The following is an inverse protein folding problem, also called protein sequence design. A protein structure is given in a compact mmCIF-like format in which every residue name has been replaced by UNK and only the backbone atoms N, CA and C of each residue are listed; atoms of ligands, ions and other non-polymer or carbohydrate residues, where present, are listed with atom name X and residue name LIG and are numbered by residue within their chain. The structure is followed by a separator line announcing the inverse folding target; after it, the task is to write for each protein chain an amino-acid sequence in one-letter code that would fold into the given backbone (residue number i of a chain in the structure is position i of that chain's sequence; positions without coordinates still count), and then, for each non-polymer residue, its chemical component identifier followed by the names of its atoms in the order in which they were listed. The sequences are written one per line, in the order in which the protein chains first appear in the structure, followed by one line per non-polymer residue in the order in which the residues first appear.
data_IF_631447132676
#
_entry.id   IF_631447132676
#
_cell.length_a   1.000
_cell.length_b   1.000
_cell.length_c   1.000
_cell.angle_alpha   90.00
_cell.angle_beta   90.00
_cell.angle_gamma   90.00
#
_symmetry.space_group_name_H-M   'P 1'
#
loop_
_entity.id
_entity.type
_entity.pdbx_description
1 polymer ?
#
# COMPACT_ATOMS: atom_id res chain seq x y z
N UNK A 1 -19.72 -73.82 9.69
CA UNK A 1 -18.21 -72.99 10.31
C UNK A 1 -18.90 -71.34 10.09
N UNK A 2 -19.73 -71.35 11.05
CA UNK A 2 -20.09 -69.55 10.99
C UNK A 2 -19.18 -68.41 11.17
N UNK A 3 -18.55 -68.10 10.13
CA UNK A 3 -17.36 -66.78 10.55
C UNK A 3 -18.58 -65.68 11.15
N UNK A 4 -17.91 -65.43 12.31
CA UNK A 4 -18.20 -63.87 12.99
C UNK A 4 -18.04 -62.71 11.98
N UNK A 5 -18.62 -61.98 12.32
CA UNK A 5 -18.42 -60.44 11.62
C UNK A 5 -17.42 -59.76 12.55
N UNK A 6 -16.16 -59.72 11.69
CA UNK A 6 -15.16 -58.61 12.20
C UNK A 6 -15.96 -57.34 13.48
N UNK A 7 -16.15 -56.87 14.65
CA UNK A 7 -16.54 -55.90 14.63
C UNK A 7 -15.29 -54.55 14.45
N UNK A 8 -16.05 -53.94 13.71
CA UNK A 8 -14.96 -52.49 13.85
C UNK A 8 -14.63 -51.83 14.59
N UNK A 9 -13.43 -51.30 14.98
CA UNK A 9 -12.68 -51.02 16.15
C UNK A 9 -13.50 -49.64 16.08
N UNK A 10 -14.26 -49.12 16.83
CA UNK A 10 -15.33 -48.38 17.32
C UNK A 10 -14.06 -46.81 17.29
N UNK A 11 -13.84 -45.83 16.51
CA UNK A 11 -13.02 -44.68 17.08
C UNK A 11 -13.61 -43.97 18.44
N UNK A 12 -12.40 -43.36 19.51
CA UNK A 12 -13.65 -43.32 20.69
C UNK A 12 -13.80 -41.63 20.39
N UNK A 13 -15.02 -41.62 21.27
CA UNK A 13 -15.66 -40.21 20.51
C UNK A 13 -14.16 -38.93 21.18
N UNK A 14 -13.52 -39.39 21.69
CA UNK A 14 -12.38 -38.17 22.21
C UNK A 14 -11.76 -37.75 21.10
N UNK A 15 -11.35 -39.24 20.65
CA UNK A 15 -10.58 -38.75 18.93
C UNK A 15 -11.13 -38.02 17.97
N UNK A 16 -12.43 -38.19 17.78
CA UNK A 16 -12.78 -37.49 16.86
C UNK A 16 -13.29 -36.36 17.23
N UNK A 17 -13.12 -35.44 18.52
CA UNK A 17 -13.37 -34.26 19.05
C UNK A 17 -11.62 -33.79 18.84
N UNK A 18 -10.80 -34.22 18.98
CA UNK A 18 -9.23 -33.72 18.98
C UNK A 18 -9.29 -33.95 17.58
N UNK A 19 -9.63 -34.72 16.69
CA UNK A 19 -9.14 -34.16 14.95
C UNK A 19 -10.41 -33.62 14.56
N UNK A 20 -11.45 -33.41 15.13
CA UNK A 20 -12.16 -31.90 14.77
C UNK A 20 -11.40 -30.18 15.37
N UNK A 21 -11.42 -30.45 16.75
CA UNK A 21 -10.84 -29.16 16.99
C UNK A 21 -9.29 -28.63 16.04
N UNK A 22 -8.62 -29.68 15.48
CA UNK A 22 -7.19 -29.88 15.09
C UNK A 22 -7.70 -29.19 13.78
N UNK A 23 -8.41 -29.80 13.23
CA UNK A 23 -8.96 -29.57 11.71
C UNK A 23 -9.09 -27.80 11.47
N UNK A 24 -9.84 -27.59 12.80
CA UNK A 24 -10.45 -25.95 12.73
C UNK A 24 -8.87 -25.32 13.21
N UNK A 25 -8.43 -25.55 13.82
CA UNK A 25 -7.56 -24.73 14.13
C UNK A 25 -6.10 -25.03 12.78
N UNK A 26 -5.67 -25.61 12.00
CA UNK A 26 -5.40 -26.03 11.10
C UNK A 26 -5.98 -24.62 10.00
N UNK A 27 -7.30 -24.89 9.84
CA UNK A 27 -7.99 -23.84 9.29
C UNK A 27 -7.76 -22.42 9.00
N UNK A 28 -8.03 -21.97 10.34
CA UNK A 28 -7.73 -20.98 10.81
C UNK A 28 -6.40 -20.23 10.94
N UNK A 29 -5.55 -21.30 11.04
CA UNK A 29 -4.10 -20.71 10.90
C UNK A 29 -3.39 -20.57 9.55
N UNK A 30 -4.16 -21.78 8.55
CA UNK A 30 -4.35 -21.31 6.78
C UNK A 30 -4.69 -19.92 6.41
N UNK A 31 -5.69 -19.97 7.04
CA UNK A 31 -6.82 -18.61 6.84
C UNK A 31 -5.98 -17.52 7.34
N UNK A 32 -5.60 -17.22 8.04
CA UNK A 32 -4.82 -16.34 8.86
C UNK A 32 -3.07 -16.07 8.07
N UNK A 33 -2.96 -16.75 7.62
CA UNK A 33 -1.62 -16.65 6.80
C UNK A 33 -2.00 -16.32 5.51
N UNK A 34 -3.13 -16.70 4.79
CA UNK A 34 -3.17 -16.18 3.53
C UNK A 34 -3.69 -14.71 3.29
N UNK A 35 -4.98 -14.39 4.37
CA UNK A 35 -4.93 -13.15 4.37
C UNK A 35 -3.97 -11.80 4.61
N UNK A 36 -4.35 -10.93 3.86
CA UNK A 36 -3.65 -9.56 3.85
C UNK A 36 -4.24 -8.90 5.04
N UNK A 37 -5.56 -8.50 5.16
CA UNK A 37 -6.29 -7.66 5.64
C UNK A 37 -7.03 -8.44 6.98
N UNK A 38 -5.69 -8.27 7.72
CA UNK A 38 -6.13 -8.24 9.51
C UNK A 38 -7.47 -8.08 10.15
N UNK A 39 -8.34 -7.01 9.36
CA UNK A 39 -9.64 -7.12 10.02
C UNK A 39 -10.43 -7.81 9.43
N UNK A 40 -10.44 -8.55 8.33
CA UNK A 40 -11.39 -9.32 7.46
C UNK A 40 -11.25 -10.88 8.23
N UNK A 41 -9.82 -10.92 8.23
CA UNK A 41 -9.41 -12.28 8.92
C UNK A 41 -10.18 -12.25 10.66
N UNK A 42 -9.80 -11.19 11.55
CA UNK A 42 -10.28 -11.37 12.64
C UNK A 42 -11.81 -11.55 12.40
N UNK A 43 -12.48 -11.28 11.76
CA UNK A 43 -14.31 -11.47 11.45
C UNK A 43 -14.27 -13.34 11.30
N UNK A 44 -13.36 -13.68 10.43
CA UNK A 44 -13.35 -14.98 9.92
C UNK A 44 -13.24 -16.25 11.36
N UNK A 45 -12.11 -15.60 11.80
CA UNK A 45 -11.94 -16.17 13.09
C UNK A 45 -12.72 -16.40 13.76
N UNK A 46 -13.33 -14.97 14.08
CA UNK A 46 -14.78 -14.62 15.21
C UNK A 46 -15.91 -16.10 14.80
N UNK A 47 -16.48 -16.09 13.58
CA UNK A 47 -17.37 -16.87 12.93
C UNK A 47 -16.82 -18.34 13.51
N UNK A 48 -15.27 -19.07 13.13
CA UNK A 48 -15.23 -19.67 13.18
C UNK A 48 -14.96 -20.13 14.83
N UNK A 49 -14.58 -19.29 15.69
CA UNK A 49 -14.17 -19.73 16.83
C UNK A 49 -15.65 -20.42 17.92
N UNK A 50 -16.30 -18.81 17.57
CA UNK A 50 -17.77 -18.99 18.09
C UNK A 50 -18.80 -20.04 17.68
N UNK A 51 -18.60 -20.72 16.41
CA UNK A 51 -19.04 -21.83 16.06
C UNK A 51 -18.66 -22.85 16.64
N UNK A 52 -17.08 -23.25 16.69
CA UNK A 52 -16.99 -24.57 17.44
C UNK A 52 -17.39 -25.07 19.21
N UNK A 53 -16.93 -23.24 19.36
CA UNK A 53 -17.08 -23.35 21.16
C UNK A 53 -18.81 -23.34 21.43
N UNK A 54 -19.69 -23.18 20.26
CA UNK A 54 -21.00 -23.49 20.37
C UNK A 54 -21.11 -22.29 21.37
N UNK A 55 -20.68 -20.31 21.33
CA UNK A 55 -20.75 -19.48 21.79
C UNK A 55 -21.43 -18.29 20.84
N UNK A 56 -22.57 -17.71 21.45
CA UNK A 56 -23.24 -16.97 20.83
C UNK A 56 -22.50 -15.90 19.90
N UNK A 57 -21.25 -15.19 20.74
CA UNK A 57 -20.65 -13.64 20.77
C UNK A 57 -19.08 -13.78 20.48
N UNK A 58 -18.45 -12.90 19.96
CA UNK A 58 -17.17 -12.61 20.04
C UNK A 58 -16.75 -11.34 19.59
N UNK A 59 -16.04 -10.68 20.40
CA UNK A 59 -15.48 -9.55 19.96
C UNK A 59 -13.59 -9.52 20.05
N UNK A 60 -12.94 -8.51 19.12
CA UNK A 60 -11.82 -8.20 19.62
C UNK A 60 -11.21 -7.05 19.70
N UNK A 61 -10.64 -7.05 20.52
CA UNK A 61 -10.02 -5.48 20.99
C UNK A 61 -8.34 -5.82 20.58
N UNK A 62 -7.94 -4.38 19.65
CA UNK A 62 -6.64 -4.28 19.07
C UNK A 62 -5.95 -3.08 19.99
N UNK A 63 -4.30 -2.78 20.02
CA UNK A 63 -3.98 -1.47 20.46
C UNK A 63 -3.60 -0.91 18.55
N UNK A 64 -3.40 0.46 18.67
CA UNK A 64 -3.39 1.09 17.43
C UNK A 64 -1.67 1.48 18.02
N UNK A 65 -1.43 2.08 17.36
CA UNK A 65 0.06 2.49 17.35
C UNK A 65 0.96 3.57 18.59
N UNK A 66 -0.40 4.10 19.25
CA UNK A 66 -0.73 5.16 20.58
C UNK A 66 -0.63 3.97 21.45
N UNK A 67 -0.85 2.80 21.27
CA UNK A 67 -1.18 1.90 22.66
C UNK A 67 -2.35 1.85 23.09
N UNK A 68 -3.30 2.33 22.43
CA UNK A 68 -4.59 2.79 22.62
C UNK A 68 -6.05 1.48 21.92
N UNK A 69 -6.89 1.05 23.10
CA UNK A 69 -7.57 0.25 22.34
C UNK A 69 -8.73 0.50 21.85
N UNK A 70 -9.36 -0.46 20.68
CA UNK A 70 -9.87 -0.15 18.97
C UNK A 70 -10.65 -1.29 19.37
N UNK A 71 -12.04 -1.30 18.87
CA UNK A 71 -12.58 -2.37 18.49
C UNK A 71 -12.43 -3.11 16.69
N UNK A 72 -11.83 -3.88 16.97
CA UNK A 72 -11.21 -4.65 15.30
C UNK A 72 -11.86 -5.66 14.76
N UNK A 73 -12.66 -6.45 15.45
CA UNK A 73 -13.99 -7.04 14.99
C UNK A 73 -14.62 -7.79 16.10
N UNK A 74 -15.83 -7.80 15.82
CA UNK A 74 -17.30 -8.00 16.49
C UNK A 74 -17.75 -9.27 15.49
N UNK A 75 -18.69 -10.31 16.27
CA UNK A 75 -19.35 -11.05 15.86
C UNK A 75 -20.73 -11.25 16.64
N UNK A 76 -22.12 -11.08 16.16
CA UNK A 76 -22.91 -11.22 16.88
C UNK A 76 -23.26 -10.47 18.33
N UNK A 77 -22.84 -9.31 18.55
CA UNK A 77 -22.86 -8.27 19.43
C UNK A 77 -24.47 -8.15 19.64
N UNK A 78 -24.86 -8.56 20.85
CA UNK A 78 -26.32 -7.80 21.36
C UNK A 78 -26.73 -6.68 21.02
N UNK A 79 -27.84 -6.33 20.43
CA UNK A 79 -28.34 -4.63 20.17
C UNK A 79 -27.65 -4.08 21.21
N UNK A 80 -27.72 -4.61 22.73
CA UNK A 80 -27.45 -3.29 23.42
C UNK A 80 -25.95 -2.79 23.42
N UNK A 81 -24.86 -3.52 22.95
CA UNK A 81 -23.64 -2.67 22.41
C UNK A 81 -23.57 -3.02 20.82
N UNK A 82 -24.46 -3.28 20.02
CA UNK A 82 -24.11 -3.21 18.66
C UNK A 82 -24.84 -2.51 17.70
N UNK A 83 -25.92 -1.83 18.40
CA UNK A 83 -26.23 -0.94 17.91
C UNK A 83 -26.09 0.19 18.48
N UNK A 84 -25.60 0.67 19.73
CA UNK A 84 -25.10 1.93 20.55
C UNK A 84 -23.24 1.88 20.21
N UNK A 85 -22.83 2.26 19.28
CA UNK A 85 -20.92 2.21 19.31
C UNK A 85 -20.17 3.17 20.36
N UNK A 86 -21.53 4.04 21.21
CA UNK A 86 -20.43 4.33 22.12
C UNK A 86 -20.51 3.78 23.53
N UNK A 87 -20.94 2.31 23.56
CA UNK A 87 -20.98 1.59 24.41
C UNK A 87 -19.85 0.49 24.14
N UNK A 88 -19.28 0.66 23.31
CA UNK A 88 -18.09 -0.46 22.81
C UNK A 88 -16.74 0.77 22.85
N UNK A 89 -16.78 2.14 23.01
CA UNK A 89 -15.54 3.28 23.44
C UNK A 89 -15.24 2.77 24.47
N UNK A 90 -14.23 3.63 24.98
CA UNK A 90 -13.35 3.65 26.24
C UNK A 90 -13.42 2.78 26.86
N UNK A 91 -12.70 2.47 28.27
CA UNK A 91 -12.34 1.95 28.85
C UNK A 91 -13.61 0.52 29.45
N UNK A 92 -13.36 -0.74 29.56
CA UNK A 92 -14.00 -1.49 30.48
C UNK A 92 -12.80 -2.76 31.20
N UNK A 93 -13.40 -3.16 32.26
CA UNK A 93 -12.66 -4.38 33.15
C UNK A 93 -11.86 -4.96 32.10
N UNK A 94 -12.35 -5.49 31.29
CA UNK A 94 -11.33 -6.78 30.33
C UNK A 94 -10.42 -5.59 29.82
N UNK A 95 -10.23 -4.90 28.91
CA UNK A 95 -9.02 -3.91 28.82
C UNK A 95 -7.91 -3.17 30.35
N UNK A 96 -9.01 -2.76 31.41
CA UNK A 96 -8.47 -2.53 32.50
C UNK A 96 -7.65 -3.39 33.12
N UNK A 97 -7.84 -4.69 32.96
CA UNK A 97 -7.69 -6.02 33.59
C UNK A 97 -6.00 -6.44 32.56
N UNK A 98 -6.47 -5.94 31.31
CA UNK A 98 -5.24 -6.87 30.75
C UNK A 98 -4.16 -5.20 30.48
N UNK A 99 -4.17 -4.01 30.62
CA UNK A 99 -3.21 -3.06 30.70
C UNK A 99 -2.54 -3.64 31.96
N UNK A 100 -3.35 -3.38 33.58
CA UNK A 100 -2.76 -4.02 34.83
C UNK A 100 -2.26 -4.85 34.93
N UNK A 101 -1.85 -6.13 33.94
CA UNK A 101 -1.24 -7.12 33.93
C UNK A 101 -1.43 -8.82 34.59
N UNK A 102 -2.99 -8.22 34.88
CA UNK A 102 -3.67 -9.33 35.48
C UNK A 102 -4.52 -10.96 34.22
N UNK A 103 -4.36 -10.43 33.26
CA UNK A 103 -4.52 -10.84 32.09
C UNK A 103 -2.93 -12.17 31.29
N UNK A 104 -2.08 -12.09 32.93
CA UNK A 104 -0.89 -12.43 31.83
C UNK A 104 -1.06 -13.90 31.54
N UNK A 105 -0.58 -14.18 30.25
CA UNK A 105 -0.22 -15.92 29.86
C UNK A 105 -1.14 -16.96 29.83
N UNK A 106 -1.53 -16.82 31.10
CA UNK A 106 -2.24 -18.27 31.17
C UNK A 106 -4.10 -18.30 31.64
N UNK A 107 -4.39 -17.46 32.17
CA UNK A 107 -5.58 -17.56 32.97
C UNK A 107 -7.08 -16.35 32.17
N UNK A 108 -8.08 -17.58 31.50
CA UNK A 108 -8.96 -17.11 30.89
C UNK A 108 -9.47 -16.91 31.77
N UNK A 109 -9.93 -15.48 32.35
CA UNK A 109 -10.97 -15.09 33.50
C UNK A 109 -12.09 -14.50 33.30
N UNK A 110 -13.24 -15.38 33.21
CA UNK A 110 -14.64 -15.09 33.16
C UNK A 110 -15.01 -13.92 33.67
N UNK A 111 -14.96 -12.85 32.84
CA UNK A 111 -14.88 -11.35 33.88
C UNK A 111 -16.84 -10.50 33.23
N UNK A 112 -17.19 -10.72 34.54
CA UNK A 112 -18.56 -9.59 34.49
C UNK A 112 -18.39 -8.36 33.60
N UNK A 113 -19.06 -8.82 32.68
CA UNK A 113 -19.10 -7.46 31.61
C UNK A 113 -19.80 -6.01 32.54
N UNK A 114 -18.24 -5.64 32.39
CA UNK A 114 -18.78 -3.67 33.02
C UNK A 114 -19.34 -3.01 32.16
N UNK A 115 -19.76 -3.55 30.70
CA UNK A 115 -20.79 -2.56 29.97
C UNK A 115 -21.71 -3.14 29.67
N UNK A 116 -22.27 -3.94 29.98
CA UNK A 116 -23.83 -4.92 30.48
C UNK A 116 -24.48 -4.42 31.58
N UNK A 117 -23.49 -3.36 32.63
CA UNK A 117 -23.83 -3.82 33.97
C UNK A 117 -25.29 -2.58 34.51
N UNK A 118 -25.00 -1.71 33.35
CA UNK A 118 -26.90 -1.09 33.21
C UNK A 118 -27.72 -1.86 32.73
N UNK A 119 -27.34 -2.24 31.49
CA UNK A 119 -28.40 -3.88 31.00
C UNK A 119 -28.89 -4.84 31.99
N UNK A 120 -27.90 -5.42 32.74
CA UNK A 120 -28.44 -6.19 33.38
C UNK A 120 -29.24 -5.61 35.00
N UNK A 121 -28.81 -4.60 35.20
CA UNK A 121 -29.49 -3.86 36.10
C UNK A 121 -31.12 -3.29 36.21
N UNK A 122 -31.08 -2.91 34.97
CA UNK A 122 -32.77 -2.23 34.23
C UNK A 122 -33.20 -3.51 33.78
N UNK A 123 -33.10 -4.75 33.77
CA UNK A 123 -33.80 -6.15 33.09
C UNK A 123 -33.92 -5.91 31.25
N UNK A 124 -32.63 -4.81 30.88
CA UNK A 124 -33.14 -4.83 29.22
C UNK A 124 -32.56 -6.07 28.54
N UNK A 125 -34.27 -6.40 27.61
CA UNK A 125 -33.92 -7.86 26.75
C UNK A 125 -32.66 -7.54 25.42
N UNK A 126 -32.43 -5.93 25.12
CA UNK A 126 -31.56 -6.07 23.90
C UNK A 126 -30.20 -6.75 24.56
N UNK A 127 -29.66 -6.96 26.05
CA UNK A 127 -28.70 -7.16 26.59
C UNK A 127 -28.59 -8.94 25.72
N UNK A 128 -29.68 -9.33 26.18
CA UNK A 128 -29.99 -11.37 25.49
C UNK A 128 -29.16 -12.14 26.44
N UNK A 129 -29.88 -11.33 27.73
CA UNK A 129 -29.04 -12.41 29.15
C UNK A 129 -27.55 -12.44 29.38
N UNK A 130 -26.93 -11.66 28.61
CA UNK A 130 -25.51 -11.58 28.50
C UNK A 130 -24.69 -10.78 29.78
N UNK A 131 -24.34 -11.60 30.59
CA UNK A 131 -23.47 -11.27 31.87
C UNK A 131 -22.35 -11.04 31.71
N UNK A 132 -21.30 -12.04 31.22
CA UNK A 132 -20.05 -12.44 31.10
C UNK A 132 -19.59 -12.85 30.04
N UNK A 133 -18.41 -12.93 29.91
CA UNK A 133 -17.20 -13.15 28.95
C UNK A 133 -16.07 -13.98 29.46
N UNK A 134 -15.64 -14.46 28.95
CA UNK A 134 -14.48 -15.20 29.00
C UNK A 134 -13.05 -13.89 27.99
N UNK A 135 -11.99 -13.61 28.77
CA UNK A 135 -10.91 -12.85 27.86
C UNK A 135 -9.60 -13.57 28.14
N UNK A 136 -9.54 -13.48 26.35
CA UNK A 136 -7.86 -13.76 26.55
C UNK A 136 -6.91 -12.96 25.80
N UNK A 137 -5.82 -12.44 26.25
CA UNK A 137 -4.89 -11.53 25.58
C UNK A 137 -4.65 -12.17 24.78
N UNK A 138 -4.20 -11.34 23.54
CA UNK A 138 -3.70 -11.34 22.09
C UNK A 138 -1.71 -10.84 22.60
N UNK A 139 -0.98 -11.78 22.31
CA UNK A 139 0.82 -11.39 22.20
C UNK A 139 1.15 -12.15 21.25
N UNK A 140 2.42 -11.19 20.74
CA UNK A 140 3.35 -11.86 19.71
C UNK A 140 4.70 -11.59 20.32
N UNK A 141 5.12 -13.15 21.09
CA UNK A 141 6.12 -13.00 22.10
C UNK A 141 5.89 -11.61 23.34
N UNK A 142 6.51 -11.53 23.66
CA UNK A 142 6.80 -9.99 24.75
C UNK A 142 5.48 -8.91 24.76
N UNK A 143 5.11 -8.68 23.40
CA UNK A 143 4.33 -7.33 22.88
C UNK A 143 3.13 -8.09 23.04
N UNK A 144 2.38 -7.06 23.75
CA UNK A 144 1.23 -6.93 23.88
C UNK A 144 0.21 -6.58 22.72
N UNK A 145 -0.87 -6.94 22.14
CA UNK A 145 -1.44 -6.45 21.04
C UNK A 145 -2.91 -6.48 21.29
N UNK A 146 -3.68 -6.82 21.92
CA UNK A 146 -4.95 -6.63 22.21
C UNK A 146 -5.46 -7.98 23.14
N UNK A 147 -7.20 -8.52 23.13
CA UNK A 147 -7.62 -9.14 23.63
C UNK A 147 -9.16 -10.21 22.93
N UNK A 148 -8.59 -11.20 22.39
CA UNK A 148 -10.11 -11.44 22.31
C UNK A 148 -10.82 -12.32 23.35
N UNK A 149 -12.58 -11.61 23.26
CA UNK A 149 -13.24 -12.08 24.17
C UNK A 149 -14.75 -12.61 23.78
N UNK A 150 -15.08 -13.76 24.34
CA UNK A 150 -16.16 -14.46 23.74
C UNK A 150 -17.36 -15.02 24.94
N UNK A 151 -18.09 -15.44 24.58
CA UNK A 151 -19.83 -14.97 25.81
C UNK A 151 -21.11 -15.57 24.98
N UNK A 152 -21.58 -16.18 26.14
CA UNK A 152 -22.91 -17.04 25.77
C UNK A 152 -24.05 -16.46 26.61
N UNK A 153 -25.27 -16.56 25.81
CA UNK A 153 -26.51 -16.23 26.84
C UNK A 153 -26.47 -17.30 28.02
N UNK A 154 -26.28 -18.36 27.97
CA UNK A 154 -26.18 -19.21 29.44
C UNK A 154 -24.23 -19.44 29.55
N UNK A 155 -23.98 -18.67 30.50
CA UNK A 155 -22.46 -18.61 30.73
C UNK A 155 -22.28 -20.07 31.57
N UNK A 156 -21.62 -21.26 30.46
CA UNK A 156 -20.83 -22.11 31.09
C UNK A 156 -19.81 -22.37 31.30
N UNK A 157 -19.21 -22.73 32.36
CA UNK A 157 -17.98 -22.45 32.56
C UNK A 157 -17.10 -23.35 31.22
N UNK A 158 -16.18 -22.83 30.58
CA UNK A 158 -15.24 -23.11 29.73
C UNK A 158 -14.29 -24.48 30.11
N UNK A 159 -14.41 -25.82 29.85
CA UNK A 159 -13.04 -26.36 29.82
C UNK A 159 -11.61 -26.41 29.93
N UNK A 160 -11.09 -27.33 30.61
CA UNK A 160 -9.64 -27.23 30.39
C UNK A 160 -9.10 -27.07 28.89
N UNK A 161 -9.79 -27.55 28.00
CA UNK A 161 -9.27 -28.41 26.89
C UNK A 161 -9.69 -26.90 25.59
N UNK A 162 -10.84 -26.22 26.19
CA UNK A 162 -11.42 -24.93 25.12
C UNK A 162 -10.45 -24.02 25.60
N UNK A 163 -10.28 -23.63 27.09
CA UNK A 163 -9.59 -22.28 27.36
C UNK A 163 -8.30 -22.87 26.64
N UNK A 164 -7.30 -23.64 26.26
CA UNK A 164 -6.64 -23.79 25.84
C UNK A 164 -6.18 -24.14 24.38
N UNK A 165 -7.51 -24.25 23.58
CA UNK A 165 -8.00 -24.02 22.41
C UNK A 165 -7.86 -22.31 22.32
N UNK A 166 -8.40 -21.91 22.96
CA UNK A 166 -8.59 -20.02 22.71
C UNK A 166 -7.17 -19.61 22.67
N UNK A 167 -6.15 -19.73 24.01
CA UNK A 167 -4.99 -19.44 23.76
C UNK A 167 -4.25 -20.05 22.61
N UNK A 168 -4.04 -20.88 21.87
CA UNK A 168 -4.02 -21.07 20.74
C UNK A 168 -3.96 -20.60 19.76
N UNK A 169 -5.26 -20.38 19.20
CA UNK A 169 -6.00 -19.15 18.31
C UNK A 169 -5.44 -17.55 18.97
N UNK A 170 -5.33 -17.55 20.00
CA UNK A 170 -4.92 -15.86 20.66
C UNK A 170 -3.98 -16.11 20.01
N UNK A 171 -2.75 -16.49 19.87
CA UNK A 171 -1.32 -16.90 19.83
C UNK A 171 -1.19 -16.52 17.68
N UNK A 172 -2.14 -17.52 17.64
CA UNK A 172 -2.38 -17.45 16.13
C UNK A 172 -2.68 -16.12 15.67
N UNK A 173 -3.49 -15.51 16.39
CA UNK A 173 -3.89 -14.29 15.77
C UNK A 173 -3.00 -13.32 15.94
N UNK A 174 -2.16 -13.31 17.13
CA UNK A 174 -1.50 -12.47 17.67
C UNK A 174 -0.24 -12.42 16.71
N UNK A 175 0.09 -13.81 16.08
CA UNK A 175 1.45 -14.19 15.22
C UNK A 175 1.27 -13.44 13.69
N UNK A 176 0.23 -13.86 13.02
CA UNK A 176 -0.65 -13.05 12.13
C UNK A 176 -0.70 -11.29 11.78
N UNK A 177 -1.21 -10.79 13.12
CA UNK A 177 -1.03 -9.70 13.15
C UNK A 177 0.47 -8.77 13.03
N UNK A 178 1.47 -9.56 13.95
CA UNK A 178 3.07 -9.13 13.98
C UNK A 178 3.65 -8.87 12.52
N UNK A 179 3.11 -10.28 11.85
CA UNK A 179 3.80 -10.61 10.73
C UNK A 179 3.07 -9.59 9.54
N UNK A 180 2.20 -8.72 9.79
CA UNK A 180 1.12 -8.01 8.91
C UNK A 180 1.58 -6.88 8.96
N UNK A 181 2.25 -6.42 10.40
CA UNK A 181 3.19 -5.01 11.09
C UNK A 181 4.47 -5.06 10.41
N UNK A 182 5.03 -6.16 10.73
CA UNK A 182 6.07 -6.20 10.08
C UNK A 182 6.45 -6.32 8.14
N UNK A 183 5.80 -6.87 7.45
CA UNK A 183 5.58 -7.30 5.93
C UNK A 183 5.19 -5.42 5.73
N UNK A 184 4.06 -4.31 6.69
CA UNK A 184 4.01 -3.26 6.04
C UNK A 184 5.35 -2.46 5.97
N UNK A 185 6.06 -2.51 7.34
CA UNK A 185 7.18 -1.50 7.66
C UNK A 185 7.97 -2.09 6.62
N UNK A 186 8.27 -3.35 6.50
CA UNK A 186 9.69 -3.21 5.02
C UNK A 186 8.98 -3.08 4.04
N UNK A 187 7.70 -2.84 3.61
CA UNK A 187 7.53 -2.60 2.11
C UNK A 187 7.29 -0.87 2.26
N UNK A 188 7.28 -0.59 3.48
CA UNK A 188 7.73 1.44 3.64
C UNK A 188 9.28 1.46 3.48
N UNK A 189 10.01 0.45 4.29
CA UNK A 189 11.62 0.50 4.37
C UNK A 189 11.88 0.58 2.75
N UNK A 190 11.33 -0.46 1.90
CA UNK A 190 12.13 -0.87 0.82
C UNK A 190 11.79 0.14 0.02
N UNK A 191 10.55 1.07 -0.37
CA UNK A 191 9.63 2.26 -0.66
C UNK A 191 11.08 3.35 -0.48
N UNK A 192 11.22 3.58 0.26
CA UNK A 192 11.98 4.81 0.84
C UNK A 192 13.68 4.35 -0.07
N UNK A 193 14.22 3.29 0.52
CA UNK A 193 15.73 3.23 -0.13
C UNK A 193 15.64 2.89 -1.95
N UNK A 194 14.07 2.53 -2.52
CA UNK A 194 14.51 2.78 -4.16
C UNK A 194 14.18 4.41 -4.29
N UNK A 195 13.29 4.85 -3.25
CA UNK A 195 13.72 6.54 -3.77
C UNK A 195 15.08 7.29 -3.59
N UNK A 196 15.60 6.71 -2.36
CA UNK A 196 17.13 7.64 -1.93
C UNK A 196 18.06 6.72 -3.41
N UNK A 197 17.57 5.43 -3.87
CA UNK A 197 18.61 5.46 -4.99
C UNK A 197 18.36 5.37 -6.38
N UNK A 198 16.94 6.20 -6.49
CA UNK A 198 16.68 6.77 -7.67
C UNK A 198 17.09 8.24 -7.57
N UNK A 199 17.29 8.83 -6.49
CA UNK A 199 17.53 9.76 -6.00
C UNK A 199 18.69 10.54 -6.53
N UNK A 200 19.91 9.43 -6.15
CA UNK A 200 21.39 9.49 -5.72
C UNK A 200 21.54 8.99 -7.38
N UNK A 201 21.00 8.28 -8.22
CA UNK A 201 20.85 8.44 -9.98
C UNK A 201 20.96 9.43 -10.40
N UNK A 202 19.83 10.12 -10.17
CA UNK A 202 18.97 11.51 -11.19
C UNK A 202 20.14 12.33 -10.51
N UNK A 203 20.95 12.80 -9.36
CA UNK A 203 21.46 13.33 -9.05
C UNK A 203 23.49 13.09 -9.54
N UNK A 204 23.37 12.06 -9.77
CA UNK A 204 24.80 11.68 -10.64
C UNK A 204 24.62 11.66 -12.39
N UNK A 205 23.65 11.77 -12.86
CA UNK A 205 22.77 12.19 -14.34
C UNK A 205 23.02 13.31 -14.33
N UNK A 206 22.18 14.05 -13.76
CA UNK A 206 22.27 15.37 -13.58
C UNK A 206 24.04 16.02 -14.04
N UNK A 207 24.80 15.22 -12.66
CA UNK A 207 26.36 16.22 -12.73
C UNK A 207 26.68 15.73 -13.98
N UNK A 208 26.66 14.82 -14.86
CA UNK A 208 26.87 14.08 -16.03
C UNK A 208 26.92 15.11 -16.80
N UNK A 209 25.65 15.58 -17.08
CA UNK A 209 25.17 16.32 -18.06
C UNK A 209 25.52 17.81 -17.89
N UNK A 210 25.65 17.98 -16.72
CA UNK A 210 26.09 19.78 -16.63
C UNK A 210 27.55 19.74 -16.80
N UNK A 211 28.49 18.46 -16.15
CA UNK A 211 29.49 18.31 -16.63
C UNK A 211 30.16 18.50 -17.92
N UNK A 212 29.36 17.80 -18.99
CA UNK A 212 29.21 17.68 -20.65
C UNK A 212 28.92 18.88 -20.99
N UNK A 213 28.02 19.49 -20.46
CA UNK A 213 27.36 21.05 -21.00
C UNK A 213 28.84 22.24 -20.72
N UNK A 214 28.96 22.00 -20.00
CA UNK A 214 29.82 23.01 -19.45
C UNK A 214 30.89 22.69 -19.93
N UNK A 215 31.95 22.03 -20.45
CA UNK A 215 32.93 21.54 -21.83
C UNK A 215 32.45 21.52 -22.92
N UNK A 216 31.45 21.40 -23.25
CA UNK A 216 31.15 22.33 -24.48
C UNK A 216 31.14 23.98 -24.79
N UNK A 217 30.54 24.31 -23.47
CA UNK A 217 30.57 25.85 -23.73
C UNK A 217 31.97 26.42 -23.48
N UNK A 218 32.70 25.66 -22.64
CA UNK A 218 34.10 25.99 -22.48
C UNK A 218 35.24 26.23 -23.74
N UNK A 219 34.35 25.12 -24.25
CA UNK A 219 35.16 24.84 -25.82
C UNK A 219 34.78 25.37 -27.22
N UNK A 220 33.62 26.34 -27.14
CA UNK A 220 33.11 27.44 -27.82
C UNK A 220 33.93 28.76 -27.46
N UNK A 221 33.56 28.79 -26.20
CA UNK A 221 34.32 30.16 -25.96
C UNK A 221 36.07 30.34 -26.31
N UNK A 222 36.69 28.95 -26.03
CA UNK A 222 38.18 28.58 -26.57
C UNK A 222 38.51 28.94 -28.09
N UNK A 223 37.31 28.75 -28.42
CA UNK A 223 37.48 28.80 -30.35
C UNK A 223 36.87 30.19 -30.32
N UNK A 224 35.99 30.82 -29.88
CA UNK A 224 35.96 32.25 -30.09
C UNK A 224 37.07 33.16 -29.35
N UNK A 225 37.70 32.88 -28.61
CA UNK A 225 39.00 33.44 -28.10
C UNK A 225 39.59 33.39 -29.20
N UNK A 226 40.40 32.21 -29.77
CA UNK A 226 41.57 31.90 -30.98
C UNK A 226 41.18 32.94 -32.10
N UNK A 227 39.74 32.86 -32.61
CA UNK A 227 39.24 33.29 -34.08
C UNK A 227 39.29 34.82 -33.92
N UNK A 228 39.48 35.92 -32.43
CA UNK A 228 39.17 36.75 -32.17
C UNK A 228 39.20 37.52 -32.45
N UNK A 229 41.19 37.87 -33.32
CA UNK A 229 41.60 39.03 -34.06
C UNK A 229 41.35 38.40 -35.83
N UNK A 230 41.15 36.89 -36.17
CA UNK A 230 41.93 36.28 -37.59
C UNK A 230 40.34 36.16 -37.92
N UNK A 231 39.39 35.93 -37.62
CA UNK A 231 38.00 35.50 -37.91
C UNK A 231 36.68 36.29 -36.86
N UNK A 232 36.57 37.27 -36.78
CA UNK A 232 35.55 38.08 -35.88
C UNK A 232 34.21 37.64 -36.06
N UNK A 233 33.87 36.95 -37.24
CA UNK A 233 32.77 36.44 -37.26
C UNK A 233 32.23 35.14 -36.59
N UNK A 234 33.23 34.64 -36.75
CA UNK A 234 33.03 32.93 -36.83
C UNK A 234 33.58 32.92 -35.04
N UNK A 235 34.20 33.73 -34.65
CA UNK A 235 34.31 34.34 -33.24
C UNK A 235 33.05 34.28 -32.58
N UNK A 236 32.02 35.27 -33.04
CA UNK A 236 31.01 35.66 -32.89
C UNK A 236 29.86 34.70 -32.52
N UNK A 237 29.79 34.07 -34.14
CA UNK A 237 29.14 32.54 -34.11
C UNK A 237 29.53 31.90 -33.03
N UNK A 238 30.84 31.53 -32.58
CA UNK A 238 30.88 31.00 -31.36
C UNK A 238 30.45 31.16 -30.10
N UNK A 239 30.28 32.18 -29.91
CA UNK A 239 29.92 32.73 -28.68
C UNK A 239 28.48 33.13 -28.85
N UNK A 240 27.52 32.78 -29.93
CA UNK A 240 26.39 32.76 -29.79
C UNK A 240 25.58 31.03 -29.70
N UNK A 241 26.93 30.35 -29.90
CA UNK A 241 26.74 28.49 -29.66
C UNK A 241 26.79 28.27 -28.30
N UNK A 242 27.94 29.25 -27.39
CA UNK A 242 27.78 29.35 -26.12
C UNK A 242 26.90 29.63 -25.30
N UNK A 243 26.10 30.31 -25.51
CA UNK A 243 25.34 31.29 -24.80
C UNK A 243 24.31 30.48 -25.04
N UNK A 244 23.61 29.75 -26.04
CA UNK A 244 22.44 28.73 -26.55
C UNK A 244 22.82 27.53 -25.83
N UNK A 245 23.78 27.27 -25.74
CA UNK A 245 24.38 26.16 -24.70
C UNK A 245 24.12 26.26 -22.86
N UNK A 246 24.56 27.59 -22.73
CA UNK A 246 24.04 27.69 -20.95
C UNK A 246 23.31 28.31 -21.08
N UNK A 247 21.86 28.75 -21.85
CA UNK A 247 20.63 28.90 -21.18
C UNK A 247 19.85 27.12 -21.47
N UNK A 248 20.43 26.45 -22.42
CA UNK A 248 19.60 25.21 -22.05
C UNK A 248 20.41 23.99 -21.33
N UNK A 249 21.50 24.05 -20.89
CA UNK A 249 22.47 23.41 -19.47
C UNK A 249 21.44 24.12 -18.05
N UNK A 250 21.18 25.29 -18.27
CA UNK A 250 20.54 26.18 -16.82
C UNK A 250 18.78 25.84 -17.10
N UNK A 251 18.19 25.45 -18.10
CA UNK A 251 16.86 25.21 -18.18
C UNK A 251 16.84 22.98 -17.54
N UNK A 252 18.00 22.68 -18.43
CA UNK A 252 17.28 20.82 -17.69
C UNK A 252 18.27 20.85 -16.01
N UNK A 253 19.03 22.03 -15.56
CA UNK A 253 19.50 21.63 -14.31
C UNK A 253 18.50 22.18 -13.25
N UNK A 254 17.89 23.09 -13.73
CA UNK A 254 16.53 23.52 -13.22
C UNK A 254 15.32 22.38 -13.09
N UNK A 255 14.89 21.68 -14.38
CA UNK A 255 14.38 20.79 -14.31
C UNK A 255 14.57 19.55 -13.14
N UNK A 256 16.28 19.21 -13.17
CA UNK A 256 16.27 18.19 -12.72
C UNK A 256 16.43 18.31 -11.39
N UNK A 257 16.50 19.68 -10.93
CA UNK A 257 16.48 20.29 -9.40
C UNK A 257 14.99 19.78 -8.85
N UNK A 258 13.77 20.25 -9.69
CA UNK A 258 12.57 20.01 -9.58
C UNK A 258 12.21 18.50 -9.40
N UNK A 259 12.78 17.76 -10.19
CA UNK A 259 12.34 16.30 -10.09
C UNK A 259 13.14 15.60 -9.19
N UNK A 260 14.09 16.40 -7.84
CA UNK A 260 14.70 15.45 -7.10
C UNK A 260 13.70 15.68 -5.81
N UNK A 261 13.10 16.67 -5.52
CA UNK A 261 12.08 17.17 -4.51
C UNK A 261 10.97 16.07 -4.50
N UNK A 262 10.75 15.38 -5.62
CA UNK A 262 9.56 14.47 -5.33
C UNK A 262 9.49 13.43 -3.87
N UNK A 263 9.22 13.58 -3.13
CA UNK A 263 9.00 12.88 -1.96
C UNK A 263 7.21 12.02 -1.69
N UNK A 264 6.48 12.27 -2.64
CA UNK A 264 4.71 11.46 -2.55
C UNK A 264 4.89 10.07 -2.09
N UNK A 265 5.57 9.05 -2.64
CA UNK A 265 5.50 7.95 -2.24
C UNK A 265 6.51 7.74 -0.60
N UNK A 266 6.66 8.69 0.12
CA UNK A 266 7.35 8.00 1.26
C UNK A 266 6.27 7.79 2.21
N UNK A 267 4.62 8.82 2.32
CA UNK A 267 3.60 8.54 3.22
C UNK A 267 2.34 7.88 2.20
N UNK A 268 2.65 7.69 0.97
CA UNK A 268 1.17 7.46 0.06
C UNK A 268 1.33 6.23 -0.83
N UNK A 269 0.26 5.53 -1.01
CA UNK A 269 0.38 4.39 -1.82
C UNK A 269 0.88 5.23 -3.73
N UNK A 270 0.89 4.56 -4.30
CA UNK A 270 1.12 4.92 -6.08
C UNK A 270 0.02 5.63 -6.43
N UNK A 271 -1.33 5.08 -5.78
CA UNK A 271 -2.44 5.35 -5.91
C UNK A 271 -3.03 6.87 -5.74
N UNK A 272 -2.83 6.85 -4.62
CA UNK A 272 -3.13 8.27 -3.58
C UNK A 272 -2.08 9.36 -3.93
N UNK A 273 -0.38 9.19 -4.45
CA UNK A 273 0.59 10.20 -5.26
C UNK A 273 0.09 10.37 -6.83
N UNK A 274 -0.47 9.31 -7.75
CA UNK A 274 -0.97 9.71 -8.64
C UNK A 274 -1.80 10.65 -8.61
N UNK A 275 -3.47 10.17 -8.13
CA UNK A 275 -4.48 11.13 -7.83
C UNK A 275 -3.92 12.80 -7.23
N UNK A 276 -3.13 12.55 -6.27
CA UNK A 276 -2.31 14.46 -5.64
C UNK A 276 -1.94 14.77 -6.53
N UNK A 277 -1.07 13.98 -7.93
CA UNK A 277 -0.51 14.77 -8.99
C UNK A 277 -1.33 15.47 -10.03
N UNK A 278 -2.79 14.09 -10.39
CA UNK A 278 -3.44 15.04 -11.30
C UNK A 278 -4.62 16.33 -10.73
N UNK A 279 -4.43 15.91 -9.67
CA UNK A 279 -5.62 17.29 -9.11
C UNK A 279 -4.72 18.51 -9.05
N UNK A 280 -3.29 18.58 -8.33
CA UNK A 280 -2.63 19.88 -8.37
C UNK A 280 -2.70 20.31 -9.68
N UNK A 281 -2.60 20.01 -10.69
CA UNK A 281 -2.34 20.08 -12.40
C UNK A 281 -3.60 20.79 -12.72
N UNK A 282 -5.09 20.31 -12.00
CA UNK A 282 -6.56 21.07 -12.40
C UNK A 282 -6.52 22.28 -11.92
N UNK A 283 -6.25 22.47 -10.18
CA UNK A 283 -6.39 23.62 -9.75
C UNK A 283 -5.93 24.73 -9.91
N UNK A 284 -4.29 24.72 -10.99
CA UNK A 284 -4.06 26.05 -11.37
C UNK A 284 -4.46 27.16 -12.48
N UNK A 285 -5.57 26.93 -13.08
CA UNK A 285 -6.48 27.95 -13.68
C UNK A 285 -7.59 27.22 -14.70
N UNK A 286 -8.86 28.10 -14.47
CA UNK A 286 -9.89 27.16 -15.32
C UNK A 286 -10.13 27.26 -16.70
N UNK A 287 -9.10 27.84 -17.41
CA UNK A 287 -8.63 27.53 -18.75
C UNK A 287 -7.26 26.59 -18.88
N UNK A 288 -7.12 25.96 -17.78
CA UNK A 288 -5.56 25.18 -18.20
C UNK A 288 -6.25 23.96 -18.54
N UNK A 289 -5.36 22.52 -18.74
CA UNK A 289 -5.17 21.48 -18.82
C UNK A 289 -6.27 20.65 -18.05
N UNK A 290 -7.18 19.68 -18.20
CA UNK A 290 -7.86 19.25 -17.33
C UNK A 290 -7.38 17.76 -17.83
N UNK A 291 -6.72 17.05 -17.00
CA UNK A 291 -6.13 15.84 -16.29
C UNK A 291 -7.27 14.62 -15.60
N UNK A 292 -7.70 13.70 -16.33
CA UNK A 292 -8.68 12.81 -15.81
C UNK A 292 -7.51 11.64 -15.12
N UNK A 293 -7.73 11.24 -14.28
CA UNK A 293 -7.21 9.72 -14.02
C UNK A 293 -8.21 9.06 -13.44
N UNK A 294 -7.51 7.85 -14.54
CA UNK A 294 -8.88 6.33 -14.16
C UNK A 294 -7.69 5.32 -13.79
N UNK A 295 -8.37 4.80 -13.45
CA UNK A 295 -7.89 3.36 -12.55
C UNK A 295 -8.59 2.26 -12.65
N UNK A 296 -8.12 0.79 -12.86
CA UNK A 296 -9.27 -0.22 -13.39
C UNK A 296 -8.58 -1.24 -12.42
N UNK A 297 -8.81 -1.18 -10.91
CA UNK A 297 -9.03 -3.06 -10.24
C UNK A 297 -9.29 -3.99 -10.55
N UNK A 298 -8.89 -4.73 -10.71
CA UNK A 298 -9.40 -6.53 -10.88
C UNK A 298 -9.71 -6.27 -9.37
N UNK A 299 -10.30 -6.86 -8.78
CA UNK A 299 -10.82 -6.95 -7.06
C UNK A 299 -9.95 -6.41 -5.83
N UNK A 300 -8.48 -5.82 -6.01
CA UNK A 300 -7.95 -4.70 -5.32
C UNK A 300 -6.69 -5.20 -6.00
N UNK A 301 -6.20 -3.58 -5.80
CA UNK A 301 -4.66 -3.34 -6.78
C UNK A 301 -3.63 -3.74 -5.92
N UNK A 302 -2.65 -4.45 -6.13
CA UNK A 302 -1.42 -5.37 -6.01
C UNK A 302 -0.90 -4.43 -5.40
N UNK A 303 0.03 -5.26 -5.02
CA UNK A 303 1.40 -4.54 -3.83
C UNK A 303 2.44 -4.57 -4.59
N UNK A 304 2.63 -3.50 -5.33
CA UNK A 304 3.54 -3.12 -6.81
C UNK A 304 5.41 -3.09 -5.44
N UNK A 305 6.21 -3.85 -6.45
CA UNK A 305 7.37 -3.32 -5.73
C UNK A 305 7.92 -2.13 -5.73
N UNK A 306 8.06 -1.39 -4.81
CA UNK A 306 8.59 -0.27 -5.04
C UNK A 306 9.48 0.22 -5.91
N UNK A 307 10.28 -0.14 -6.41
CA UNK A 307 11.47 0.28 -7.72
C UNK A 307 10.32 0.03 -8.79
N UNK A 308 8.88 -0.50 -9.21
CA UNK A 308 8.21 -0.23 -9.81
C UNK A 308 6.97 1.24 -9.83
N UNK A 309 6.26 0.96 -8.64
CA UNK A 309 6.00 2.65 -7.90
C UNK A 309 6.61 3.58 -8.45
N UNK A 310 8.27 3.69 -7.87
CA UNK A 310 8.98 4.76 -8.22
C UNK A 310 8.56 5.35 -9.26
N UNK A 311 9.44 4.49 -10.19
CA UNK A 311 9.24 4.23 -11.66
C UNK A 311 8.04 4.91 -12.51
N UNK A 312 6.61 4.25 -12.09
CA UNK A 312 5.84 4.91 -12.68
C UNK A 312 5.46 5.98 -12.14
N UNK A 313 5.47 6.31 -10.94
CA UNK A 313 5.40 7.79 -10.53
C UNK A 313 6.07 9.00 -11.27
N UNK A 314 7.07 8.36 -11.16
CA UNK A 314 8.44 9.25 -12.56
C UNK A 314 7.99 9.61 -13.33
N UNK A 315 7.50 8.56 -14.39
CA UNK A 315 7.03 8.86 -15.97
C UNK A 315 5.44 9.90 -16.14
N UNK A 316 4.89 9.10 -15.29
CA UNK A 316 3.85 9.92 -15.26
C UNK A 316 3.69 11.37 -14.87
N UNK A 317 4.99 12.06 -13.83
CA UNK A 317 5.06 13.54 -13.75
C UNK A 317 5.77 13.71 -15.27
N UNK A 318 7.04 13.33 -15.93
CA UNK A 318 7.36 13.30 -16.66
C UNK A 318 6.71 13.83 -18.25
N UNK A 319 5.89 12.50 -18.24
CA UNK A 319 4.73 12.86 -19.29
C UNK A 319 3.83 14.30 -19.05
N UNK A 320 2.98 13.92 -18.26
CA UNK A 320 2.23 15.46 -17.46
C UNK A 320 3.38 16.79 -17.60
N UNK A 321 4.18 16.77 -17.35
CA UNK A 321 5.36 17.89 -17.40
C UNK A 321 5.55 18.08 -19.23
N UNK A 322 5.53 17.05 -19.97
CA UNK A 322 5.41 17.64 -21.39
C UNK A 322 4.38 18.02 -22.04
N UNK A 323 3.45 17.48 -21.72
CA UNK A 323 1.87 17.54 -22.05
C UNK A 323 1.94 19.55 -21.86
N UNK A 324 2.18 19.86 -20.49
CA UNK A 324 2.27 21.14 -20.41
C UNK A 324 2.87 21.61 -21.22
N UNK A 325 3.98 21.46 -21.74
CA UNK A 325 4.99 22.39 -22.11
C UNK A 325 5.21 22.45 -23.43
N UNK A 326 4.80 21.21 -24.03
CA UNK A 326 4.92 21.11 -25.54
C UNK A 326 3.33 20.57 -25.88
N UNK A 327 2.53 20.11 -25.63
CA UNK A 327 1.41 19.75 -26.06
C UNK A 327 0.29 20.27 -26.62
N UNK A 328 -0.02 21.68 -25.97
CA UNK A 328 -0.96 22.87 -25.85
C UNK A 328 -2.38 22.14 -26.08
N UNK A 329 -2.32 21.37 -25.21
CA UNK A 329 -3.55 20.17 -24.62
C UNK A 329 -4.96 20.70 -24.28
N UNK A 330 -5.72 20.28 -23.83
CA UNK A 330 -7.37 20.91 -23.57
C UNK A 330 -7.55 19.86 -22.16
N UNK A 331 -7.37 18.53 -22.47
CA UNK A 331 -7.52 17.45 -22.22
C UNK A 331 -6.14 16.20 -21.87
N UNK A 332 -6.17 15.94 -20.66
CA UNK A 332 -5.27 14.48 -21.26
C UNK A 332 -5.46 13.43 -19.65
N UNK A 333 -5.58 12.12 -20.74
CA UNK A 333 -6.07 11.26 -19.24
C UNK A 333 -4.84 10.18 -18.79
N UNK A 334 -4.79 10.12 -17.27
CA UNK A 334 -3.73 9.05 -17.26
C UNK A 334 -5.10 7.60 -16.69
N UNK A 335 -4.17 6.68 -16.91
CA UNK A 335 -4.68 5.07 -16.59
C UNK A 335 -3.92 4.52 -16.07
N UNK A 336 -4.32 3.76 -14.77
CA UNK A 336 -3.94 2.92 -14.49
C UNK A 336 -4.14 1.09 -14.39
N UNK A 337 -3.57 0.35 -15.20
CA UNK A 337 -4.12 -0.85 -14.93
C UNK A 337 -3.30 -2.18 -14.37
N UNK A 338 -3.89 -3.16 -14.21
CA UNK A 338 -3.14 -4.27 -13.85
C UNK A 338 -4.08 -5.23 -14.22
N UNK A 339 -2.85 -6.45 -14.81
CA UNK A 339 -2.84 -7.53 -15.36
C UNK A 339 -2.30 -8.37 -14.44
N UNK A 340 -2.55 -9.69 -14.43
CA UNK A 340 -2.62 -11.26 -13.65
C UNK A 340 -0.82 -11.28 -12.93
N UNK A 341 0.03 -10.57 -13.96
CA UNK A 341 1.44 -9.86 -13.53
C UNK A 341 2.22 -8.50 -13.88
N UNK A 342 1.42 -7.89 -14.66
CA UNK A 342 1.92 -6.77 -15.55
C UNK A 342 1.20 -5.67 -14.85
N UNK A 343 1.69 -4.36 -14.62
CA UNK A 343 1.09 -2.97 -14.31
C UNK A 343 1.24 -2.25 -15.59
N UNK A 344 -0.16 -1.35 -16.46
CA UNK A 344 0.03 -0.61 -17.19
C UNK A 344 -0.01 0.74 -16.73
N UNK A 345 0.35 1.38 -16.99
CA UNK A 345 0.32 3.28 -17.03
C UNK A 345 0.43 3.17 -18.81
N UNK A 346 -0.81 4.04 -18.88
CA UNK A 346 -1.14 4.81 -19.65
C UNK A 346 -1.62 6.37 -19.72
N UNK A 347 -0.80 7.31 -20.44
CA UNK A 347 -0.76 8.89 -20.66
C UNK A 347 -1.32 9.02 -21.65
N UNK A 348 -2.45 10.01 -21.93
CA UNK A 348 -2.57 10.30 -23.62
C UNK A 348 -3.21 12.23 -23.31
N UNK A 349 -2.87 12.78 -24.26
CA UNK A 349 -3.59 13.86 -24.05
C UNK A 349 -3.98 14.47 -25.80
N UNK A 350 -4.75 15.34 -26.50
CA UNK A 350 -5.61 16.22 -27.38
C UNK A 350 -4.76 17.20 -27.98
N UNK A 351 -3.28 17.02 -27.33
CA UNK A 351 -2.75 18.31 -28.04
C UNK A 351 -2.17 18.26 -29.53
N UNK A 352 -1.26 19.05 -30.09
CA UNK A 352 -0.54 18.97 -30.85
C UNK A 352 0.49 18.13 -31.77
N UNK A 353 0.63 16.98 -30.98
CA UNK A 353 1.31 15.90 -31.32
C UNK A 353 2.79 16.26 -31.62
N UNK A 354 3.33 15.42 -32.33
CA UNK A 354 4.45 15.22 -32.93
C UNK A 354 5.12 14.17 -34.01
N UNK A 355 5.94 14.52 -34.37
CA UNK A 355 6.16 13.50 -35.48
C UNK A 355 7.71 12.62 -35.08
N UNK A 356 7.39 11.07 -34.19
CA UNK A 356 8.23 10.29 -33.45
C UNK A 356 9.30 10.21 -34.15
N UNK A 357 10.02 9.96 -35.23
CA UNK A 357 10.75 9.68 -36.23
C UNK A 357 11.82 11.15 -36.20
N UNK A 358 10.96 12.36 -36.36
CA UNK A 358 11.96 13.77 -36.13
C UNK A 358 12.65 13.59 -34.81
N UNK A 359 12.31 13.09 -33.66
CA UNK A 359 12.56 13.15 -32.67
C UNK A 359 13.77 12.56 -32.10
N UNK A 360 13.73 11.27 -32.79
CA UNK A 360 14.66 10.13 -32.47
C UNK A 360 15.86 10.40 -33.46
N UNK A 361 15.75 11.60 -33.93
CA UNK A 361 17.01 11.75 -34.93
C UNK A 361 17.86 13.04 -34.62
N UNK A 362 16.93 13.53 -33.65
CA UNK A 362 17.26 14.96 -32.91
C UNK A 362 17.77 14.69 -31.78
N UNK A 363 18.85 14.30 -31.24
CA UNK A 363 19.86 13.86 -30.08
C UNK A 363 20.15 15.52 -29.72
N UNK A 364 20.63 16.11 -30.45
CA UNK A 364 20.94 17.55 -30.80
C UNK A 364 20.15 18.61 -29.78
N UNK A 365 19.35 17.99 -29.83
CA UNK A 365 18.14 19.26 -29.72
C UNK A 365 17.57 18.96 -28.57
N UNK A 366 17.87 18.41 -27.33
CA UNK A 366 17.01 18.40 -25.58
C UNK A 366 15.78 17.55 -25.17
N UNK A 367 15.80 16.59 -26.17
CA UNK A 367 14.69 15.74 -26.26
C UNK A 367 14.57 14.57 -24.64
N UNK A 368 15.58 14.70 -24.09
CA UNK A 368 15.80 14.10 -22.68
C UNK A 368 14.59 13.20 -22.04
N UNK A 369 14.00 13.70 -21.87
CA UNK A 369 12.51 13.20 -20.85
C UNK A 369 11.96 11.81 -22.02
N UNK A 370 11.52 11.54 -22.73
CA UNK A 370 11.11 10.55 -23.82
C UNK A 370 12.17 9.21 -23.29
N UNK A 371 13.57 9.78 -23.55
CA UNK A 371 14.84 9.14 -23.44
C UNK A 371 15.09 8.35 -22.28
N UNK A 372 14.79 9.35 -20.76
CA UNK A 372 14.73 9.00 -19.52
C UNK A 372 13.61 7.80 -19.19
N UNK A 373 12.25 8.22 -20.47
CA UNK A 373 10.91 7.62 -19.57
C UNK A 373 11.19 6.23 -20.49
N UNK A 374 11.77 5.91 -21.33
CA UNK A 374 12.70 4.57 -22.09
C UNK A 374 13.22 3.86 -21.12
N UNK A 375 14.31 4.49 -20.63
CA UNK A 375 15.61 3.52 -19.84
C UNK A 375 14.87 3.19 -18.77
N UNK A 376 14.31 4.00 -18.08
CA UNK A 376 13.39 3.85 -16.81
C UNK A 376 12.77 2.25 -16.60
N UNK A 377 11.64 2.16 -18.26
CA UNK A 377 11.16 1.08 -18.61
C UNK A 377 11.77 0.05 -18.55
N UNK A 378 12.92 0.19 -19.20
CA UNK A 378 14.04 -0.82 -20.33
C UNK A 378 14.54 -1.27 -18.49
N UNK A 379 14.82 -0.76 -17.53
CA UNK A 379 15.42 -1.28 -16.32
C UNK A 379 14.61 -2.13 -15.35
N UNK A 380 13.44 -1.97 -15.34
CA UNK A 380 12.20 -2.57 -15.33
C UNK A 380 11.63 -3.94 -16.20
N UNK A 381 12.49 -4.57 -17.28
CA UNK A 381 12.19 -5.24 -17.90
C UNK A 381 10.77 -5.04 -18.92
N UNK A 382 10.43 -3.57 -18.53
CA UNK A 382 9.05 -3.46 -19.31
C UNK A 382 9.25 -3.45 -20.67
N UNK A 383 8.11 -2.77 -21.23
CA UNK A 383 7.81 -2.17 -22.76
C UNK A 383 7.39 -0.66 -22.61
N UNK A 384 7.67 0.23 -23.40
CA UNK A 384 7.06 1.84 -23.53
C UNK A 384 6.47 1.31 -25.58
N UNK A 385 5.62 2.23 -25.26
CA UNK A 385 4.92 2.27 -26.72
C UNK A 385 5.05 3.81 -26.75
N UNK A 386 5.04 4.24 -28.10
CA UNK A 386 4.88 6.20 -28.01
C UNK A 386 4.25 6.16 -29.28
N UNK A 387 3.06 6.81 -29.14
CA UNK A 387 2.44 7.01 -30.41
C UNK A 387 1.98 8.56 -30.77
N UNK A 388 2.15 9.46 -31.44
CA UNK A 388 1.86 10.55 -31.77
C UNK A 388 2.12 10.67 -33.73
N UNK A 389 1.02 11.44 -33.91
CA UNK A 389 1.15 12.28 -34.81
C UNK A 389 1.02 13.95 -34.86
N UNK A 390 1.01 14.63 -35.58
CA UNK A 390 0.88 16.09 -35.66
C UNK A 390 -0.67 16.27 -36.19
N UNK A 391 -1.04 16.91 -35.03
CA UNK A 391 -2.57 17.61 -34.60
C UNK A 391 -3.18 16.09 -34.28
N UNK A 392 -2.96 15.13 -34.08
CA UNK A 392 -3.78 13.78 -33.11
C UNK A 392 -3.70 13.69 -32.06
N UNK A 393 -2.48 14.30 -30.93
CA UNK A 393 -1.73 14.44 -29.46
C UNK A 393 -0.97 13.25 -29.48
N UNK A 394 -0.77 13.18 -28.32
CA UNK A 394 -0.06 12.02 -27.81
C UNK A 394 -0.52 11.09 -26.86
N UNK A 395 -0.18 9.50 -27.10
CA UNK A 395 -0.46 8.01 -26.26
C UNK A 395 0.96 7.88 -26.25
N UNK A 396 1.27 7.26 -24.51
CA UNK A 396 2.32 6.94 -24.09
C UNK A 396 1.85 5.38 -23.14
N UNK A 397 2.24 4.09 -23.97
CA UNK A 397 1.67 3.39 -23.23
C UNK A 397 2.65 2.23 -23.02
N UNK A 398 2.85 2.08 -21.01
CA UNK A 398 3.72 1.53 -20.80
C UNK A 398 3.28 0.16 -20.30
N UNK A 399 3.98 -1.18 -20.11
CA UNK A 399 3.85 -2.38 -19.81
C UNK A 399 5.08 -2.35 -18.69
N UNK A 400 4.80 -3.07 -17.59
CA UNK A 400 6.01 -3.55 -16.61
C UNK A 400 5.33 -4.60 -15.80
N UNK A 401 6.36 -5.95 -16.07
CA UNK A 401 6.43 -7.03 -15.04
C UNK A 401 6.57 -6.57 -13.42
N UNK A 402 5.67 -7.15 -12.30
CA UNK A 402 5.99 -7.54 -11.12
C UNK A 402 5.89 -8.66 -9.94
#
# INVERSE_FOLDING_TARGET
MHAQPEEQPQIPDSLLHKNRDLAVLYDIAGYLNHQVDVHEALHEVLARVTDLLSLRTGWVWLLNEQGEPYLAAARALPPYLGEHHERMTGSCLCIDTFFGGALEAANIDVLRCSRLKNAERDSDPSALGLRFHASVPIYAGDVRLGILNVASEDWRELQAEELQLLHIISDQIGLAIQRARLSAEHTRAATRLATIEERNRLAREIHDTLAQGLAAITLQLETADALAEARPQRAHEAIQRALHLARNNLEEARRSVMDLRAGPLQDHTLLEALTALTASDTERSPDALQVQFDYSPATSFPILPARVEVALYRIAQEALANIHKHAQAHQATLYLGTDENRVCLSVQDDGKGFDPETVSSGIEQGHFGLAGMSERVRLLNGTICIQSEPGTGTSIDIVVPY
#
